data_IF_522875447618
#
_entry.id   IF_522875447618
#
_cell.length_a   1.000
_cell.length_b   1.000
_cell.length_c   1.000
_cell.angle_alpha   90.00
_cell.angle_beta   90.00
_cell.angle_gamma   90.00
#
_symmetry.space_group_name_H-M   'P 1'
#
loop_
_entity.id
_entity.type
_entity.pdbx_description
1 polymer ?
#
# COMPACT_ATOMS: atom_id res chain seq x y z
N UNK A 1 -1.55 -21.40 -17.25
CA UNK A 1 -2.05 -19.73 -16.64
C UNK A 1 -2.69 -19.49 -17.24
N UNK A 2 -3.81 -18.85 -17.16
CA UNK A 2 -4.48 -17.96 -18.11
C UNK A 2 -3.88 -16.62 -18.59
N UNK A 3 -3.78 -16.47 -20.01
CA UNK A 3 -3.50 -15.00 -20.59
C UNK A 3 -4.22 -14.11 -20.32
N UNK A 4 -3.43 -12.39 -20.00
CA UNK A 4 -4.15 -11.29 -20.07
C UNK A 4 -3.64 -10.65 -21.56
N UNK A 5 -4.18 -10.07 -22.41
CA UNK A 5 -3.26 -9.01 -23.33
C UNK A 5 -4.06 -7.59 -22.55
N UNK A 6 -2.67 -6.86 -22.05
CA UNK A 6 -2.73 -5.32 -22.06
C UNK A 6 -2.27 -4.49 -22.50
N UNK A 7 -2.47 -3.43 -23.06
CA UNK A 7 -1.99 -2.78 -24.20
C UNK A 7 -1.68 -1.30 -23.05
N UNK A 8 -0.35 -0.93 -22.87
CA UNK A 8 -0.09 -0.29 -22.28
C UNK A 8 0.51 1.49 -23.58
N UNK A 9 0.42 2.65 -22.66
CA UNK A 9 1.14 3.53 -23.91
C UNK A 9 2.41 3.38 -23.40
N UNK A 10 3.45 4.05 -24.62
CA UNK A 10 4.67 4.13 -24.48
C UNK A 10 5.65 4.06 -23.63
N UNK A 11 5.21 5.23 -23.03
CA UNK A 11 5.72 5.86 -21.66
C UNK A 11 5.91 4.75 -20.02
N UNK A 12 4.66 3.90 -19.92
CA UNK A 12 4.50 2.68 -19.46
C UNK A 12 5.45 1.56 -20.29
N UNK A 13 5.29 1.24 -20.90
CA UNK A 13 5.95 -0.08 -21.84
C UNK A 13 7.31 0.35 -21.41
N UNK A 14 7.92 1.87 -21.79
CA UNK A 14 9.51 1.89 -21.47
C UNK A 14 9.65 1.78 -20.09
N UNK A 15 9.19 2.10 -19.32
CA UNK A 15 9.10 1.90 -17.53
C UNK A 15 9.17 0.48 -17.17
N UNK A 16 8.54 -0.57 -18.32
CA UNK A 16 8.59 -1.86 -17.51
C UNK A 16 9.60 -2.60 -17.98
N UNK A 17 10.09 -1.74 -18.89
CA UNK A 17 11.34 -2.69 -19.77
C UNK A 17 12.15 -2.30 -19.14
N UNK A 18 12.81 -1.01 -19.03
CA UNK A 18 13.82 -0.73 -17.42
C UNK A 18 14.18 -1.25 -16.46
N UNK A 19 12.67 -1.44 -15.73
CA UNK A 19 12.86 -2.64 -14.60
C UNK A 19 13.49 -4.12 -15.19
N UNK A 20 13.26 -4.54 -16.00
CA UNK A 20 13.50 -5.79 -16.77
C UNK A 20 15.24 -5.88 -16.86
N UNK A 21 15.17 -4.96 -17.30
CA UNK A 21 16.52 -4.33 -17.80
C UNK A 21 17.82 -4.62 -16.64
N UNK A 22 16.88 -3.82 -15.75
CA UNK A 22 18.07 -3.05 -14.33
C UNK A 22 18.25 -4.74 -13.60
N UNK A 23 17.54 -5.97 -14.14
CA UNK A 23 17.78 -7.06 -13.33
C UNK A 23 16.58 -6.99 -12.61
N UNK A 24 15.31 -6.62 -11.80
CA UNK A 24 14.25 -6.16 -11.07
C UNK A 24 13.33 -7.25 -11.45
N UNK A 25 13.30 -7.25 -12.05
CA UNK A 25 11.93 -8.55 -13.03
C UNK A 25 12.51 -9.24 -14.01
N UNK A 26 11.67 -10.37 -14.51
CA UNK A 26 12.71 -11.55 -15.81
C UNK A 26 11.51 -11.31 -16.56
N UNK A 27 10.41 -10.52 -16.29
CA UNK A 27 9.76 -10.14 -17.70
C UNK A 27 8.36 -9.21 -17.05
N UNK A 28 8.14 -8.58 -18.26
CA UNK A 28 6.58 -8.02 -18.06
C UNK A 28 5.28 -8.37 -17.22
N UNK A 29 5.39 -9.72 -17.56
CA UNK A 29 4.48 -10.31 -17.04
C UNK A 29 4.83 -10.60 -15.55
N UNK A 30 5.96 -10.58 -14.90
CA UNK A 30 6.53 -11.20 -13.57
C UNK A 30 6.42 -9.72 -12.91
N UNK A 31 6.99 -8.49 -13.88
CA UNK A 31 6.22 -6.87 -13.65
C UNK A 31 4.80 -6.78 -12.84
N UNK A 32 4.33 -6.96 -13.63
CA UNK A 32 2.67 -7.02 -13.49
C UNK A 32 2.20 -7.85 -12.59
N UNK A 33 2.01 -8.90 -12.58
CA UNK A 33 2.15 -9.86 -11.43
C UNK A 33 2.55 -9.20 -9.99
N UNK A 34 3.55 -8.79 -9.91
CA UNK A 34 4.17 -8.09 -8.70
C UNK A 34 3.03 -6.86 -8.47
N UNK A 35 3.10 -6.18 -9.48
CA UNK A 35 1.93 -4.83 -8.94
C UNK A 35 0.88 -4.80 -8.43
N UNK A 36 0.15 -6.22 -9.11
CA UNK A 36 -1.29 -6.39 -8.53
C UNK A 36 -1.64 -7.21 -7.68
N UNK A 37 -0.04 -8.07 -6.91
CA UNK A 37 -0.34 -8.63 -5.55
C UNK A 37 -0.01 -7.31 -4.26
N UNK A 38 0.97 -6.45 -4.51
CA UNK A 38 0.64 -5.31 -4.08
C UNK A 38 -0.17 -4.23 -3.71
N UNK A 39 -1.03 -4.42 -4.94
CA UNK A 39 -2.43 -3.60 -4.66
C UNK A 39 -2.73 -4.53 -3.96
N UNK A 40 -3.69 -5.51 -3.85
CA UNK A 40 -4.14 -6.79 -2.93
C UNK A 40 -3.30 -6.34 -1.54
N UNK A 41 -2.27 -6.25 -1.63
CA UNK A 41 -1.94 -6.09 0.05
C UNK A 41 -2.24 -4.83 0.84
N UNK A 42 -1.72 -3.67 -0.35
CA UNK A 42 -2.83 -2.11 -0.06
C UNK A 42 -4.15 -2.17 0.61
N UNK A 43 -4.61 -3.11 -0.26
CA UNK A 43 -6.20 -3.07 -0.36
C UNK A 43 -6.63 -4.06 0.91
N UNK A 44 -5.94 -5.12 1.31
CA UNK A 44 -6.46 -5.87 2.80
C UNK A 44 -5.88 -5.10 3.59
N UNK A 45 -4.81 -4.57 3.97
CA UNK A 45 -4.29 -3.73 4.89
C UNK A 45 -5.09 -2.56 5.36
N UNK A 46 -5.10 -1.96 4.47
CA UNK A 46 -6.55 -0.35 4.47
C UNK A 46 -7.95 -1.20 4.94
N UNK A 47 -8.59 -2.13 4.26
CA UNK A 47 -9.68 -2.63 4.95
C UNK A 47 -9.12 -3.36 6.71
N UNK A 48 -7.93 -3.88 6.56
CA UNK A 48 -7.72 -4.96 7.66
C UNK A 48 -7.84 -3.31 9.12
N UNK A 49 -7.34 -2.12 9.00
CA UNK A 49 -7.50 -1.38 9.43
C UNK A 49 -8.93 -0.58 9.93
N UNK A 50 -9.40 -0.27 8.80
CA UNK A 50 -10.88 0.04 8.66
C UNK A 50 -11.63 -0.66 9.47
N UNK A 51 -11.77 -2.15 9.76
CA UNK A 51 -12.58 -3.03 10.34
C UNK A 51 -12.25 -2.80 11.71
N UNK A 52 -10.52 -2.62 12.08
CA UNK A 52 -9.97 -2.31 13.99
C UNK A 52 -10.89 -1.19 13.79
N UNK A 53 -10.57 -0.21 13.73
CA UNK A 53 -11.37 1.97 13.87
C UNK A 53 -12.45 1.10 14.36
N UNK A 54 -13.79 0.60 13.16
CA UNK A 54 -14.99 0.59 13.82
C UNK A 54 -15.09 -0.62 14.31
N UNK A 55 -14.61 -1.66 14.63
CA UNK A 55 -14.76 -2.28 16.26
C UNK A 55 -14.27 -2.11 17.40
N UNK A 56 -13.42 -0.63 17.29
CA UNK A 56 -13.02 -0.41 18.46
C UNK A 56 -13.94 0.62 19.00
N UNK A 57 -14.82 0.85 18.36
CA UNK A 57 -15.88 1.80 18.74
C UNK A 57 -15.64 3.07 19.21
N UNK A 58 -17.12 3.87 19.33
CA UNK A 58 -16.53 5.46 19.44
C UNK A 58 -15.66 5.48 20.57
N UNK A 59 -14.22 6.65 20.31
CA UNK A 59 -13.84 7.16 21.66
C UNK A 59 -14.60 8.54 22.40
N UNK A 60 -14.21 8.19 23.22
CA UNK A 60 -15.26 9.69 24.26
C UNK A 60 -14.09 10.66 24.09
N UNK A 61 -12.64 10.47 23.46
CA UNK A 61 -11.45 11.14 24.18
C UNK A 61 -11.61 12.67 22.69
N UNK A 62 -11.18 13.83 23.30
CA UNK A 62 -11.58 14.81 22.12
C UNK A 62 -10.07 14.49 21.36
N UNK A 63 -9.78 15.50 20.32
CA UNK A 63 -8.54 15.96 20.16
C UNK A 63 -7.61 16.86 20.88
N UNK A 64 -8.10 17.57 21.81
CA UNK A 64 -7.09 18.21 22.63
C UNK A 64 -6.19 17.33 23.61
N UNK A 65 -7.02 16.11 24.01
CA UNK A 65 -7.06 15.11 24.81
C UNK A 65 -5.93 14.52 24.27
N UNK A 66 -5.55 13.96 23.18
CA UNK A 66 -5.24 12.91 22.28
C UNK A 66 -3.73 13.73 22.18
N UNK A 67 -3.45 15.25 22.19
CA UNK A 67 -2.66 15.73 22.02
C UNK A 67 -1.75 15.63 23.41
N UNK A 68 -2.49 16.27 24.34
CA UNK A 68 -1.83 16.24 25.71
C UNK A 68 -1.28 14.98 26.14
N UNK A 69 -2.26 13.78 25.64
CA UNK A 69 -1.54 13.07 26.30
C UNK A 69 0.16 12.56 25.58
N UNK A 70 -0.09 12.68 24.26
CA UNK A 70 1.34 12.24 23.12
C UNK A 70 2.47 12.89 23.55
N UNK A 71 2.51 14.45 23.62
CA UNK A 71 3.13 15.54 23.87
C UNK A 71 4.03 14.59 25.38
N UNK A 72 3.26 14.80 26.66
CA UNK A 72 3.46 14.35 27.73
C UNK A 72 4.32 12.94 27.45
N UNK A 73 3.89 11.59 26.80
CA UNK A 73 5.21 10.78 26.70
C UNK A 73 6.34 11.52 25.82
N UNK A 74 6.52 12.17 25.39
CA UNK A 74 7.24 12.88 24.16
C UNK A 74 8.48 13.53 24.92
N UNK A 75 7.98 14.14 26.43
CA UNK A 75 9.36 14.34 27.25
C UNK A 75 9.65 13.67 28.61
N UNK A 76 8.21 12.75 28.78
CA UNK A 76 8.88 11.79 29.96
C UNK A 76 9.54 10.93 29.68
N UNK A 77 10.29 10.53 28.41
CA UNK A 77 11.16 9.29 27.90
C UNK A 77 12.30 9.94 27.33
#
# INVERSE_FOLDING_TARGET
MATMNVSLPDLMREWVESQIEQGEYASSSDYIRDLIRQDQRRQKLLKAALNEGLGSGRSPRTAEDILQETRKKLTDG
#
